data_IF_695592145952
#
_entry.id   IF_695592145952
#
_cell.length_a   1.000
_cell.length_b   1.000
_cell.length_c   1.000
_cell.angle_alpha   90.00
_cell.angle_beta   90.00
_cell.angle_gamma   90.00
#
_symmetry.space_group_name_H-M   'P 1'
#
loop_
_entity.id
_entity.type
_entity.pdbx_description
1 polymer ?
#
# COMPACT_ATOMS: atom_id res chain seq x y z
N UNK A 1 -18.01 29.37 11.09
CA UNK A 1 -17.50 29.22 11.54
C UNK A 1 -17.71 28.55 12.70
N UNK A 2 -17.29 27.39 13.18
CA UNK A 2 -17.80 26.22 14.20
C UNK A 2 -17.20 26.20 15.65
N UNK A 3 -17.97 26.96 16.42
CA UNK A 3 -17.72 27.14 18.16
C UNK A 3 -17.03 25.49 18.19
N UNK A 4 -15.78 25.91 19.01
CA UNK A 4 -15.30 24.84 19.43
C UNK A 4 -15.54 24.76 21.13
N UNK A 5 -16.41 23.40 21.32
CA UNK A 5 -16.42 23.41 22.55
C UNK A 5 -15.47 23.22 23.97
N UNK A 6 -15.39 24.17 24.50
CA UNK A 6 -14.64 24.36 25.99
C UNK A 6 -13.99 23.06 26.72
N UNK A 7 -15.46 22.33 26.78
CA UNK A 7 -15.10 21.23 27.27
C UNK A 7 -14.38 19.97 27.05
N UNK A 8 -13.87 19.94 25.80
CA UNK A 8 -13.17 18.79 25.32
C UNK A 8 -11.54 19.50 25.15
N UNK A 9 -11.39 20.74 26.26
CA UNK A 9 -9.50 21.04 26.05
C UNK A 9 -9.72 21.75 27.32
N UNK A 10 -9.11 20.42 27.95
CA UNK A 10 -9.07 20.88 29.57
C UNK A 10 -7.85 22.30 30.06
N UNK A 11 -7.21 22.40 29.03
CA UNK A 11 -6.36 23.38 29.71
C UNK A 11 -6.63 25.00 29.14
N UNK A 12 -7.78 25.34 28.12
CA UNK A 12 -8.85 25.79 28.30
C UNK A 12 -9.33 25.97 28.92
N UNK A 13 -9.72 25.60 29.56
CA UNK A 13 -10.85 25.54 30.75
C UNK A 13 -9.81 26.08 31.93
N UNK A 14 -8.64 25.15 32.49
CA UNK A 14 -8.01 26.26 33.12
C UNK A 14 -7.66 27.27 32.91
N UNK A 15 -7.00 27.78 31.96
CA UNK A 15 -6.83 29.34 31.37
C UNK A 15 -8.28 30.52 31.92
N UNK A 16 -8.90 29.89 31.34
CA UNK A 16 -10.24 30.59 32.13
C UNK A 16 -10.80 30.57 33.31
N UNK A 17 -10.48 29.53 33.69
CA UNK A 17 -10.51 29.48 36.15
C UNK A 17 -9.41 30.64 36.52
N UNK A 18 -8.30 30.66 35.76
CA UNK A 18 -6.97 31.29 36.17
C UNK A 18 -7.39 32.98 36.28
N UNK A 19 -8.53 32.93 34.31
CA UNK A 19 -8.56 34.44 34.66
C UNK A 19 -10.10 35.05 35.33
N UNK A 20 -10.70 34.00 35.45
CA UNK A 20 -12.12 34.63 36.52
C UNK A 20 -11.24 34.36 37.98
N UNK A 21 -10.55 33.64 38.57
CA UNK A 21 -10.20 33.85 40.05
C UNK A 21 -8.66 34.83 39.50
N UNK A 22 -8.39 35.22 39.27
CA UNK A 22 -7.75 36.67 38.95
C UNK A 22 -8.57 37.69 38.62
N UNK A 23 -9.45 37.77 38.12
CA UNK A 23 -10.67 38.95 37.70
C UNK A 23 -10.94 39.39 39.06
N UNK A 24 -11.91 38.30 39.69
CA UNK A 24 -12.82 38.51 41.02
C UNK A 24 -11.61 39.09 42.17
N UNK A 25 -10.87 37.93 42.40
CA UNK A 25 -10.21 38.13 43.35
C UNK A 25 -8.94 39.14 43.53
N UNK A 26 -8.49 39.58 42.38
CA UNK A 26 -7.27 40.37 42.47
C UNK A 26 -7.32 41.97 41.60
N UNK A 27 -7.85 41.66 41.12
CA UNK A 27 -8.59 42.97 40.26
C UNK A 27 -10.56 43.82 40.38
N UNK A 28 -10.85 42.92 41.56
CA UNK A 28 -12.10 43.25 41.72
C UNK A 28 -12.86 43.22 41.03
N UNK A 29 -13.29 42.78 39.95
CA UNK A 29 -14.22 42.88 38.63
C UNK A 29 -15.58 42.51 39.09
N UNK A 30 -16.66 42.86 39.25
CA UNK A 30 -17.96 42.36 39.28
C UNK A 30 -18.63 41.46 38.46
N UNK A 31 -18.89 40.33 38.80
CA UNK A 31 -19.05 38.68 38.63
C UNK A 31 -19.95 38.76 37.42
N UNK A 32 -20.88 40.08 36.73
CA UNK A 32 -21.29 40.12 35.67
C UNK A 32 -20.77 40.25 34.70
N UNK A 33 -19.03 40.83 34.67
CA UNK A 33 -18.29 40.96 33.63
C UNK A 33 -17.23 39.75 33.41
N UNK A 34 -16.82 39.38 35.03
CA UNK A 34 -15.81 38.17 35.13
C UNK A 34 -16.37 37.26 34.35
N UNK A 35 -17.42 36.68 34.45
CA UNK A 35 -18.20 35.83 33.83
C UNK A 35 -18.19 35.56 32.09
N UNK A 36 -18.23 36.50 31.10
CA UNK A 36 -18.18 36.37 29.91
C UNK A 36 -16.91 36.79 29.71
N UNK A 37 -15.82 37.53 30.46
CA UNK A 37 -14.78 37.42 29.59
C UNK A 37 -13.73 36.27 29.73
N UNK A 38 -14.16 35.28 31.07
CA UNK A 38 -13.85 33.81 31.41
C UNK A 38 -14.15 33.19 30.11
N UNK A 39 -15.25 32.92 29.85
CA UNK A 39 -16.12 32.11 28.16
C UNK A 39 -15.65 32.83 27.09
N UNK A 40 -15.24 34.01 27.20
CA UNK A 40 -14.80 34.14 26.02
C UNK A 40 -12.88 33.75 25.81
N UNK A 41 -12.31 33.84 27.05
CA UNK A 41 -10.95 33.51 26.81
C UNK A 41 -10.91 32.31 26.48
N UNK A 42 -11.52 31.23 27.14
CA UNK A 42 -11.57 29.80 26.92
C UNK A 42 -11.93 29.50 25.45
N UNK A 43 -13.43 29.81 25.24
CA UNK A 43 -13.66 29.94 23.36
C UNK A 43 -12.25 30.29 22.54
N UNK A 44 -11.77 31.27 22.90
CA UNK A 44 -10.56 32.13 21.65
C UNK A 44 -9.55 30.68 22.23
N UNK A 45 -8.76 30.65 23.33
CA UNK A 45 -7.87 29.74 23.78
C UNK A 45 -8.14 28.40 22.82
N UNK A 46 -9.67 27.57 23.29
CA UNK A 46 -9.63 26.87 22.78
C UNK A 46 -9.75 26.40 21.17
N UNK A 47 -9.76 27.96 20.60
CA UNK A 47 -10.08 28.05 19.20
C UNK A 47 -8.17 27.87 18.38
N UNK A 48 -7.78 28.35 19.45
CA UNK A 48 -6.12 29.08 19.26
C UNK A 48 -5.08 27.39 18.95
N UNK A 49 -5.61 26.81 20.00
CA UNK A 49 -5.00 25.31 20.38
C UNK A 49 -5.89 24.64 19.43
N UNK A 50 -7.27 24.55 19.29
CA UNK A 50 -7.03 23.70 17.77
C UNK A 50 -6.24 24.16 16.35
N UNK A 51 -6.50 25.42 16.00
CA UNK A 51 -5.41 25.63 15.01
C UNK A 51 -4.14 25.57 15.02
N UNK A 52 -3.38 25.23 15.78
CA UNK A 52 -2.53 24.88 16.41
C UNK A 52 -1.99 22.94 16.74
N UNK A 53 -2.86 22.33 16.79
CA UNK A 53 -2.93 21.17 16.47
C UNK A 53 -2.38 20.58 15.45
N UNK A 54 -1.47 19.80 15.66
CA UNK A 54 -0.61 19.34 14.06
C UNK A 54 -1.89 18.37 13.61
N UNK A 55 -2.57 19.05 12.22
CA UNK A 55 -3.55 17.87 11.74
C UNK A 55 -2.59 16.52 11.54
N UNK A 56 -3.12 15.84 12.00
CA UNK A 56 -2.94 14.34 12.43
C UNK A 56 -3.22 13.16 10.67
N UNK A 57 -4.55 14.22 10.10
CA UNK A 57 -4.87 13.33 8.96
C UNK A 57 -3.62 13.99 8.00
N UNK A 58 -3.15 14.94 8.13
CA UNK A 58 -2.46 15.68 7.20
C UNK A 58 -1.17 15.15 6.97
N UNK A 59 -0.60 14.67 8.40
CA UNK A 59 0.88 13.54 8.79
C UNK A 59 0.55 12.79 7.97
N UNK A 60 -0.61 11.69 8.19
CA UNK A 60 -1.20 10.28 8.12
C UNK A 60 -1.35 10.31 6.66
N UNK A 61 -1.74 11.29 6.02
CA UNK A 61 -1.53 11.62 4.76
C UNK A 61 -0.40 11.54 3.64
N UNK A 62 0.53 12.46 4.50
CA UNK A 62 1.93 12.57 3.94
C UNK A 62 2.80 11.20 4.05
N UNK A 63 2.93 10.93 4.84
CA UNK A 63 3.06 9.10 5.10
C UNK A 63 3.11 8.25 4.08
N UNK A 64 1.47 8.38 3.47
CA UNK A 64 0.71 7.43 2.60
C UNK A 64 1.38 7.88 1.28
N UNK A 65 1.85 8.84 0.98
CA UNK A 65 1.98 9.17 -0.02
C UNK A 65 3.26 8.90 -0.63
N UNK A 66 4.58 9.13 0.76
CA UNK A 66 5.90 8.55 0.69
C UNK A 66 5.84 7.22 0.43
N UNK A 67 4.76 6.51 1.15
CA UNK A 67 4.99 4.71 0.67
C UNK A 67 4.51 4.59 -0.58
N UNK A 68 3.53 5.29 -0.69
CA UNK A 68 3.19 5.28 -2.17
C UNK A 68 4.21 5.33 -3.36
N UNK A 69 5.05 6.17 -3.31
CA UNK A 69 6.00 6.80 -3.84
C UNK A 69 6.92 6.19 -4.49
N UNK A 70 7.45 5.53 -2.62
CA UNK A 70 8.56 4.64 -2.69
C UNK A 70 7.86 3.28 -3.39
N UNK A 71 7.20 2.92 -3.38
CA UNK A 71 6.40 1.36 -4.42
C UNK A 71 5.99 1.80 -6.17
N UNK A 72 6.17 3.03 -6.45
CA UNK A 72 5.80 3.75 -7.77
C UNK A 72 7.36 3.38 -8.54
N UNK A 73 8.36 4.00 -7.04
CA UNK A 73 9.75 4.48 -7.62
C UNK A 73 10.86 2.52 -7.75
N UNK A 74 9.88 1.67 -7.21
CA UNK A 74 10.48 0.04 -7.30
C UNK A 74 9.75 -0.47 -8.02
N UNK A 75 7.84 -0.12 -8.79
CA UNK A 75 7.87 -0.54 -9.85
C UNK A 75 8.02 0.12 -11.29
N UNK A 76 8.80 1.42 -10.78
CA UNK A 76 9.30 1.85 -12.63
C UNK A 76 10.54 0.89 -12.71
N UNK A 77 11.09 0.62 -11.03
CA UNK A 77 12.51 -0.26 -11.91
C UNK A 77 11.89 -1.59 -12.00
N UNK A 78 11.57 -2.23 -11.53
CA UNK A 78 11.09 -3.35 -11.96
C UNK A 78 10.38 -3.38 -13.79
N UNK A 79 9.41 -2.48 -13.85
CA UNK A 79 9.77 -2.35 -15.26
C UNK A 79 10.21 -2.29 -16.44
N UNK A 80 11.26 -1.08 -16.01
CA UNK A 80 12.97 -1.13 -16.67
C UNK A 80 13.68 -2.67 -16.94
N UNK A 81 13.96 -3.09 -15.66
CA UNK A 81 14.28 -4.45 -16.19
C UNK A 81 13.78 -5.69 -16.76
N UNK A 82 12.10 -5.38 -16.66
CA UNK A 82 11.20 -6.47 -17.42
C UNK A 82 11.61 -5.62 -18.67
N UNK A 83 11.84 -4.77 -19.52
CA UNK A 83 11.49 -3.74 -20.78
C UNK A 83 13.60 -4.15 -21.31
N UNK A 84 14.17 -4.34 -20.45
CA UNK A 84 15.78 -5.15 -20.44
C UNK A 84 15.62 -6.48 -20.66
N UNK A 85 14.40 -7.12 -20.31
CA UNK A 85 14.76 -8.60 -20.24
C UNK A 85 14.10 -9.27 -22.08
N UNK A 86 13.31 -8.71 -21.87
CA UNK A 86 12.25 -8.54 -23.02
C UNK A 86 13.14 -8.41 -24.40
N UNK A 87 13.92 -7.43 -24.21
CA UNK A 87 14.55 -7.36 -25.71
C UNK A 87 15.71 -8.17 -25.74
N UNK A 88 16.45 -8.79 -24.43
CA UNK A 88 17.93 -9.64 -24.64
C UNK A 88 17.16 -11.47 -24.48
N UNK A 89 15.90 -11.39 -24.33
CA UNK A 89 14.96 -13.15 -24.83
C UNK A 89 14.26 -12.23 -26.19
N UNK A 90 14.52 -11.49 -26.87
CA UNK A 90 14.15 -10.96 -28.40
C UNK A 90 15.22 -11.30 -28.81
N UNK A 91 16.20 -11.33 -28.50
CA UNK A 91 17.84 -11.34 -29.15
C UNK A 91 18.44 -12.90 -28.83
N UNK A 92 17.78 -13.66 -27.63
CA UNK A 92 18.32 -14.62 -27.92
C UNK A 92 17.40 -15.87 -28.29
N UNK A 93 16.53 -15.73 -28.58
CA UNK A 93 15.32 -17.02 -28.43
C UNK A 93 14.40 -16.99 -29.94
N UNK A 94 15.02 -16.02 -30.50
CA UNK A 94 14.14 -15.67 -32.04
C UNK A 94 14.89 -16.55 -33.15
N UNK A 95 15.70 -17.38 -32.86
CA UNK A 95 16.62 -18.31 -34.12
C UNK A 95 15.85 -19.80 -34.05
N UNK A 96 14.99 -20.26 -33.26
CA UNK A 96 14.42 -20.94 -33.20
C UNK A 96 12.52 -21.76 -32.76
N UNK A 97 12.25 -22.82 -33.13
CA UNK A 97 10.60 -23.01 -33.09
C UNK A 97 10.19 -22.87 -31.55
N UNK A 98 11.06 -23.91 -31.05
CA UNK A 98 11.08 -24.30 -29.27
C UNK A 98 11.32 -23.23 -28.16
N UNK A 99 12.12 -22.48 -28.70
CA UNK A 99 12.41 -20.85 -28.26
C UNK A 99 11.05 -20.17 -28.71
N UNK A 100 10.72 -19.93 -29.51
CA UNK A 100 9.71 -19.29 -29.75
C UNK A 100 8.17 -19.15 -28.69
N UNK A 101 7.90 -20.12 -27.85
CA UNK A 101 7.07 -20.39 -27.11
C UNK A 101 7.37 -20.00 -25.79
N UNK A 102 8.81 -20.23 -25.52
CA UNK A 102 9.28 -19.85 -24.39
C UNK A 102 9.80 -17.96 -24.53
N UNK A 103 9.83 -17.85 -25.37
CA UNK A 103 10.03 -16.33 -25.86
C UNK A 103 8.70 -15.67 -25.34
N UNK A 104 7.22 -16.49 -26.21
CA UNK A 104 6.15 -15.60 -25.69
C UNK A 104 5.72 -15.52 -24.29
N UNK A 105 6.14 -15.91 -23.64
CA UNK A 105 6.41 -16.78 -22.12
C UNK A 105 6.73 -15.70 -21.32
N UNK A 106 8.04 -15.45 -21.65
CA UNK A 106 9.01 -14.20 -21.25
C UNK A 106 8.02 -13.05 -21.83
N UNK A 107 8.00 -12.77 -22.71
CA UNK A 107 7.38 -11.43 -23.12
C UNK A 107 6.45 -11.31 -22.56
N UNK A 108 5.10 -12.33 -22.07
CA UNK A 108 3.73 -11.63 -21.88
C UNK A 108 4.22 -11.34 -20.17
N UNK A 109 5.46 -12.48 -19.27
CA UNK A 109 5.46 -11.98 -17.98
C UNK A 109 6.13 -10.31 -18.02
N UNK A 110 6.83 -9.93 -18.87
CA UNK A 110 7.43 -8.98 -18.39
C UNK A 110 6.67 -7.48 -18.76
N UNK A 111 5.78 -8.28 -19.90
CA UNK A 111 4.61 -7.26 -20.14
C UNK A 111 3.88 -6.48 -19.51
N UNK A 112 3.10 -8.01 -18.58
CA UNK A 112 2.58 -7.45 -17.24
C UNK A 112 3.53 -6.43 -15.82
N UNK A 113 4.70 -7.15 -16.23
CA UNK A 113 5.67 -6.13 -15.23
C UNK A 113 5.68 -4.86 -15.44
N UNK A 114 5.48 -3.95 -17.17
CA UNK A 114 5.70 -3.10 -17.20
C UNK A 114 4.76 -2.10 -17.05
N UNK A 115 3.49 -3.08 -17.18
CA UNK A 115 2.09 -2.08 -16.75
C UNK A 115 1.59 -1.74 -15.44
N UNK A 116 2.81 -2.53 -14.28
CA UNK A 116 2.85 -2.11 -12.84
C UNK A 116 3.07 -1.27 -12.56
N UNK A 117 3.55 -0.48 -12.86
CA UNK A 117 3.43 1.48 -12.73
C UNK A 117 2.18 2.38 -13.17
N UNK A 118 1.40 2.06 -13.59
CA UNK A 118 0.38 2.17 -13.88
C UNK A 118 -0.99 1.69 -13.16
N UNK A 119 -0.77 0.42 -13.25
CA UNK A 119 -1.91 0.14 -12.12
C UNK A 119 -1.99 0.51 -10.75
N UNK A 120 -0.62 0.77 -10.47
CA UNK A 120 -0.28 1.29 -9.07
C UNK A 120 -0.78 2.80 -9.11
N UNK A 121 -0.55 3.56 -10.37
CA UNK A 121 -0.96 5.13 -9.85
C UNK A 121 -2.48 5.07 -9.95
N UNK A 122 -3.32 4.45 -10.92
CA UNK A 122 -4.66 4.26 -10.50
C UNK A 122 -4.81 3.40 -8.77
N UNK A 123 -4.09 2.82 -8.59
CA UNK A 123 -4.48 2.13 -7.20
C UNK A 123 -4.28 4.23 -6.30
N UNK A 124 -2.95 4.63 -5.82
CA UNK A 124 -2.94 6.10 -5.74
C UNK A 124 -4.15 6.89 -5.84
N UNK A 125 -4.53 6.92 -6.53
CA UNK A 125 -5.86 8.13 -7.14
C UNK A 125 -7.22 7.39 -6.58
N UNK A 126 -7.51 6.46 -6.24
CA UNK A 126 -8.25 5.42 -5.16
C UNK A 126 -7.92 5.66 -3.67
N UNK A 127 -7.18 5.58 -3.40
CA UNK A 127 -6.27 6.20 -2.32
C UNK A 127 -6.51 7.15 -1.86
N UNK A 128 -6.55 8.26 -2.58
CA UNK A 128 -7.16 9.94 -1.89
C UNK A 128 -8.13 9.73 -2.03
N UNK A 129 -9.40 8.97 -2.53
CA UNK A 129 -10.39 9.22 -2.38
C UNK A 129 -11.10 8.89 -0.72
N UNK A 130 -12.01 8.99 -0.36
CA UNK A 130 -13.05 9.19 1.03
C UNK A 130 -12.85 7.97 1.65
N UNK A 131 -13.38 6.69 0.60
CA UNK A 131 -13.07 5.41 1.00
C UNK A 131 -12.10 4.68 1.78
N UNK A 132 -11.77 4.78 3.20
CA UNK A 132 -10.91 3.96 3.71
C UNK A 132 -10.67 2.48 2.95
N UNK A 133 -9.40 2.90 2.07
CA UNK A 133 -8.72 2.13 1.47
C UNK A 133 -8.97 0.67 1.47
N UNK A 134 -9.15 0.08 2.32
CA UNK A 134 -8.98 -1.17 2.61
C UNK A 134 -10.51 -1.34 3.86
N UNK A 135 -11.69 -1.65 3.80
CA UNK A 135 -12.19 -2.26 5.16
C UNK A 135 -12.29 -3.58 5.03
N UNK A 136 -12.18 -4.13 6.26
CA UNK A 136 -12.57 -5.41 6.45
C UNK A 136 -12.89 -6.12 5.53
N UNK A 137 -14.12 -6.02 5.16
CA UNK A 137 -14.86 -7.01 4.52
C UNK A 137 -14.33 -6.63 2.97
N UNK A 138 -13.87 -5.80 2.17
CA UNK A 138 -12.89 -5.97 1.26
C UNK A 138 -12.07 -6.95 1.45
N UNK A 139 -11.24 -6.90 2.50
CA UNK A 139 -9.40 -8.12 2.18
C UNK A 139 -10.25 -9.07 2.84
N UNK A 140 -11.92 -9.68 3.72
CA UNK A 140 -12.47 -10.72 3.80
C UNK A 140 -13.01 -11.37 2.43
N UNK A 141 -13.72 -10.54 1.19
CA UNK A 141 -14.02 -11.06 0.30
C UNK A 141 -12.94 -11.18 -0.69
N UNK A 142 -12.03 -10.53 -0.54
CA UNK A 142 -10.24 -11.16 -1.42
C UNK A 142 -9.64 -12.37 -0.75
N UNK A 143 -9.95 -12.90 0.38
CA UNK A 143 -9.42 -13.93 0.85
C UNK A 143 -10.33 -15.18 0.54
N UNK A 144 -11.68 -14.74 0.18
CA UNK A 144 -12.83 -15.77 -0.04
C UNK A 144 -12.32 -16.08 -1.32
N UNK A 145 -12.40 -15.14 -2.33
CA UNK A 145 -11.99 -15.56 -3.74
C UNK A 145 -10.13 -16.29 -3.89
N UNK A 146 -9.53 -16.07 -3.20
CA UNK A 146 -8.12 -16.78 -2.72
C UNK A 146 -8.52 -18.02 -2.47
N UNK A 147 -9.31 -18.20 -1.67
CA UNK A 147 -9.29 -19.77 -0.71
C UNK A 147 -10.35 -20.18 -2.15
N UNK A 148 -11.60 -19.94 -3.00
CA UNK A 148 -12.10 -20.87 -4.55
C UNK A 148 -11.31 -21.04 -5.21
N UNK A 149 -9.71 -19.63 -4.89
CA UNK A 149 -8.97 -20.33 -6.60
C UNK A 149 -8.00 -21.23 -5.88
N UNK A 150 -7.69 -20.72 -4.68
CA UNK A 150 -6.65 -22.47 -3.98
C UNK A 150 -7.52 -23.60 -3.98
N UNK A 151 -8.71 -24.19 -4.41
CA UNK A 151 -9.29 -25.16 -4.55
C UNK A 151 -9.27 -25.87 -5.93
N UNK A 152 -8.80 -25.21 -6.76
CA UNK A 152 -9.22 -25.61 -8.24
C UNK A 152 -7.41 -25.18 -8.49
N UNK A 153 -6.52 -25.29 -7.88
CA UNK A 153 -5.20 -24.64 -8.23
C UNK A 153 -4.63 -25.58 -7.47
N UNK A 154 -3.03 -25.93 -8.79
CA UNK A 154 -2.36 -27.30 -8.06
C UNK A 154 -0.65 -26.94 -8.23
N UNK A 155 0.34 -27.50 -7.32
CA UNK A 155 1.95 -27.16 -8.00
C UNK A 155 1.82 -25.41 -7.09
N UNK A 156 2.98 -24.96 -7.92
CA UNK A 156 3.60 -23.17 -7.50
C UNK A 156 2.55 -22.29 -7.81
N UNK A 157 1.20 -22.66 -8.53
CA UNK A 157 0.26 -21.90 -8.53
C UNK A 157 -0.80 -21.73 -7.08
N UNK A 158 -0.59 -22.55 -6.30
CA UNK A 158 -1.49 -23.05 -5.10
C UNK A 158 -0.39 -22.80 -3.87
N UNK A 159 0.88 -22.92 -4.22
CA UNK A 159 2.01 -22.46 -3.39
C UNK A 159 1.68 -20.89 -2.86
N UNK A 160 1.39 -20.01 -4.25
CA UNK A 160 1.66 -18.46 -4.45
C UNK A 160 0.03 -17.78 -3.16
N UNK A 161 -1.11 -18.81 -3.88
CA UNK A 161 -2.21 -18.50 -3.38
C UNK A 161 -1.85 -19.17 -2.26
N UNK A 162 -1.43 -19.72 -1.71
CA UNK A 162 -0.99 -19.64 0.33
C UNK A 162 -0.41 -18.50 0.42
N UNK A 163 0.43 -18.44 0.06
CA UNK A 163 1.42 -17.10 0.38
C UNK A 163 0.39 -15.85 0.53
N UNK A 164 -0.11 -15.95 -0.57
CA UNK A 164 -1.46 -14.41 -1.12
C UNK A 164 -2.58 -14.79 0.60
N UNK A 165 -3.24 -15.99 0.61
CA UNK A 165 -3.80 -16.14 1.55
C UNK A 165 -3.94 -15.90 2.88
N UNK A 166 -2.27 -16.18 3.43
CA UNK A 166 -1.36 -16.20 4.49
C UNK A 166 -1.90 -14.82 4.71
N UNK A 167 -1.17 -13.52 3.38
CA UNK A 167 -0.96 -11.96 3.64
C UNK A 167 -1.92 -11.35 4.05
N UNK A 168 -3.20 -12.21 3.54
CA UNK A 168 -4.53 -11.06 3.34
C UNK A 168 -5.41 -11.75 4.79
N UNK A 169 -5.18 -13.16 5.57
CA UNK A 169 -5.48 -12.91 6.81
C UNK A 169 -4.91 -12.35 8.15
N UNK A 170 -3.32 -11.66 7.65
CA UNK A 170 -2.66 -10.93 7.94
C UNK A 170 -3.44 -9.41 8.69
N UNK A 171 -2.94 -9.38 7.56
CA UNK A 171 -3.73 -7.88 6.93
C UNK A 171 -5.45 -7.71 7.69
N UNK A 172 -6.23 -8.67 7.62
CA UNK A 172 -7.63 -8.79 8.42
C UNK A 172 -7.66 -8.54 9.68
N UNK A 173 -6.46 -9.41 9.95
CA UNK A 173 -5.92 -9.40 11.51
C UNK A 173 -5.66 -7.90 12.06
N UNK A 174 -4.64 -7.48 11.52
CA UNK A 174 -4.12 -6.21 11.67
C UNK A 174 -5.69 -5.09 11.76
N UNK A 175 -5.97 -5.36 10.71
CA UNK A 175 -7.58 -4.24 10.73
C UNK A 175 -8.20 -4.62 11.88
N UNK A 176 -8.34 -5.73 12.27
CA UNK A 176 -9.38 -6.04 13.43
C UNK A 176 -8.73 -5.54 14.82
N UNK A 177 -7.85 -5.08 14.70
CA UNK A 177 -6.78 -5.14 16.08
C UNK A 177 -6.54 -3.25 16.31
N UNK A 178 -7.10 -2.50 15.27
CA UNK A 178 -7.26 -1.09 14.97
C UNK A 178 -6.02 -0.34 14.38
N UNK A 179 -4.46 -2.21 14.11
CA UNK A 179 -3.25 -2.01 12.74
C UNK A 179 -3.46 -1.28 11.82
N UNK A 180 -2.87 -0.24 11.00
CA UNK A 180 -3.06 -0.29 9.36
C UNK A 180 -3.01 -1.16 8.57
N UNK A 181 -4.15 -1.93 8.48
CA UNK A 181 -4.19 -2.80 7.54
C UNK A 181 -3.77 -2.37 6.12
N UNK A 182 -3.56 -0.80 5.61
CA UNK A 182 -3.11 -0.34 4.82
C UNK A 182 -1.62 -0.51 4.70
N UNK A 183 -0.60 -0.23 5.84
CA UNK A 183 0.78 -0.21 5.86
C UNK A 183 0.83 -1.60 5.44
N UNK A 184 0.58 -2.28 6.20
CA UNK A 184 0.52 -4.24 5.90
C UNK A 184 0.16 -4.78 4.62
N UNK A 185 -0.81 -3.84 3.69
CA UNK A 185 -1.17 -4.30 2.23
C UNK A 185 -0.12 -3.31 1.23
N UNK A 186 0.76 -2.39 1.62
CA UNK A 186 1.69 -1.59 1.10
C UNK A 186 2.74 -2.56 1.25
N UNK A 187 3.37 -2.54 2.50
CA UNK A 187 4.38 -3.87 2.33
C UNK A 187 4.22 -5.51 1.83
N UNK A 188 2.97 -5.93 1.75
CA UNK A 188 2.52 -6.96 0.47
C UNK A 188 2.91 -6.45 -0.66
N UNK A 189 2.53 -5.53 -1.09
CA UNK A 189 2.71 -4.88 -2.60
C UNK A 189 4.36 -4.30 -2.63
N UNK A 190 4.84 -4.20 -2.07
CA UNK A 190 6.32 -4.00 -1.73
C UNK A 190 7.06 -5.16 -2.02
N UNK A 191 6.86 -6.04 -1.01
CA UNK A 191 7.32 -7.37 -0.93
C UNK A 191 7.26 -8.15 -2.28
N UNK A 192 6.03 -8.29 -3.00
CA UNK A 192 5.15 -8.99 -4.63
C UNK A 192 6.14 -8.22 -5.66
N UNK A 193 6.58 -7.04 -5.43
CA UNK A 193 7.58 -6.17 -6.17
C UNK A 193 8.62 -6.71 -6.57
N UNK A 194 9.40 -6.96 -5.11
CA UNK A 194 10.81 -7.49 -5.02
C UNK A 194 11.18 -8.43 -5.51
N UNK A 195 10.08 -9.78 -4.89
CA UNK A 195 9.71 -10.84 -5.22
C UNK A 195 9.82 -11.03 -6.74
N UNK A 196 9.19 -10.24 -7.60
CA UNK A 196 8.91 -9.81 -9.28
C UNK A 196 10.71 -9.68 -9.68
N UNK A 197 11.19 -8.68 -8.92
CA UNK A 197 12.30 -7.95 -9.59
C UNK A 197 13.49 -9.60 -9.18
N UNK A 198 13.39 -10.13 -8.50
CA UNK A 198 14.10 -11.24 -7.98
C UNK A 198 14.13 -12.01 -9.33
N UNK A 199 12.98 -12.79 -9.37
CA UNK A 199 12.57 -13.86 -10.56
C UNK A 199 12.89 -13.17 -11.68
N UNK A 200 13.06 -12.15 -11.96
CA UNK A 200 13.34 -11.62 -13.31
C UNK A 200 14.21 -11.66 -13.70
N UNK A 201 15.39 -11.20 -12.23
CA UNK A 201 16.53 -11.49 -12.16
C UNK A 201 17.23 -12.90 -12.70
N UNK A 202 16.68 -13.43 -12.26
CA UNK A 202 16.91 -15.03 -12.58
C UNK A 202 16.32 -15.56 -13.72
N UNK A 203 15.57 -15.42 -14.48
CA UNK A 203 15.30 -15.47 -15.54
C UNK A 203 15.86 -15.19 -16.84
N UNK A 204 16.61 -13.67 -16.28
CA UNK A 204 17.84 -13.10 -16.83
C UNK A 204 19.49 -13.82 -17.33
N UNK A 205 19.36 -13.96 -15.68
CA UNK A 205 20.63 -14.62 -15.62
C UNK A 205 20.14 -16.48 -16.46
N UNK A 206 19.75 -17.03 -16.14
CA UNK A 206 19.52 -18.60 -16.94
C UNK A 206 19.39 -18.50 -18.33
N UNK A 207 18.79 -16.97 -18.87
CA UNK A 207 18.68 -16.86 -20.35
C UNK A 207 20.20 -16.73 -20.88
N UNK A 208 20.92 -16.27 -20.00
CA UNK A 208 22.54 -15.76 -20.51
C UNK A 208 23.05 -17.19 -20.51
N UNK A 209 23.07 -18.18 -19.69
CA UNK A 209 23.80 -19.07 -19.21
C UNK A 209 23.34 -20.39 -19.46
N UNK A 210 22.05 -21.18 -19.70
CA UNK A 210 21.53 -21.98 -19.96
C UNK A 210 21.92 -22.22 -21.61
N UNK A 211 22.16 -23.98 -21.31
CA UNK A 211 22.17 -24.52 -22.72
C UNK A 211 20.54 -24.63 -23.09
N UNK A 212 20.19 -24.15 -24.50
CA UNK A 212 18.64 -24.15 -24.90
C UNK A 212 18.50 -25.56 -25.47
N UNK A 213 19.68 -26.19 -25.77
CA UNK A 213 19.19 -27.87 -26.05
C UNK A 213 18.86 -28.98 -24.57
N UNK A 214 19.67 -28.32 -23.64
CA UNK A 214 18.95 -29.10 -22.11
C UNK A 214 17.51 -28.97 -21.93
N UNK A 215 16.65 -29.38 -22.04
CA UNK A 215 15.65 -29.55 -22.07
C UNK A 215 15.48 -29.69 -20.12
N UNK A 216 15.68 -29.90 -19.24
CA UNK A 216 15.94 -29.53 -18.30
C UNK A 216 16.22 -28.38 -17.46
N UNK A 217 17.10 -27.42 -18.37
CA UNK A 217 17.46 -25.91 -18.36
C UNK A 217 16.34 -25.67 -18.76
N UNK A 218 15.43 -25.98 -19.66
CA UNK A 218 14.63 -24.99 -20.25
C UNK A 218 13.19 -25.00 -19.18
N UNK A 219 12.90 -26.31 -19.07
CA UNK A 219 11.99 -26.37 -17.96
C UNK A 219 11.71 -25.64 -16.67
N UNK A 220 13.31 -25.50 -15.95
CA UNK A 220 13.91 -24.61 -14.82
C UNK A 220 13.47 -22.99 -15.42
N UNK A 221 13.54 -23.35 -16.50
CA UNK A 221 13.75 -21.35 -16.98
C UNK A 221 11.95 -20.95 -17.31
N UNK A 222 11.35 -21.78 -17.48
CA UNK A 222 9.62 -22.05 -17.58
C UNK A 222 8.99 -21.80 -16.49
N UNK A 223 9.73 -22.52 -15.43
CA UNK A 223 9.24 -23.19 -14.09
C UNK A 223 9.53 -21.01 -13.65
N UNK A 224 10.56 -20.53 -13.69
CA UNK A 224 10.87 -18.90 -13.28
C UNK A 224 9.74 -18.49 -13.86
N UNK A 225 9.25 -18.57 -14.94
CA UNK A 225 8.53 -17.75 -15.95
C UNK A 225 6.99 -17.84 -14.91
N UNK A 226 6.42 -19.03 -15.35
CA UNK A 226 5.56 -19.30 -14.38
C UNK A 226 5.79 -19.01 -13.12
N UNK A 227 6.30 -18.95 -12.08
CA UNK A 227 6.45 -18.09 -11.24
C UNK A 227 6.31 -16.44 -11.25
N UNK A 228 6.82 -16.08 -11.72
CA UNK A 228 6.59 -14.26 -12.39
C UNK A 228 5.38 -13.98 -12.90
N UNK A 229 4.48 -14.71 -13.42
CA UNK A 229 3.27 -14.71 -13.68
C UNK A 229 2.73 -14.95 -12.58
N UNK A 230 2.42 -15.54 -11.89
CA UNK A 230 1.47 -15.97 -10.65
C UNK A 230 2.03 -14.63 -9.44
N UNK A 231 2.63 -14.09 -9.35
CA UNK A 231 3.35 -13.01 -8.79
C UNK A 231 2.64 -11.78 -9.19
N UNK A 232 2.64 -11.76 -10.32
CA UNK A 232 1.67 -10.45 -11.05
C UNK A 232 0.61 -10.63 -10.94
N UNK A 233 -0.07 -11.96 -11.49
CA UNK A 233 -1.64 -12.06 -10.79
C UNK A 233 -1.52 -11.95 -9.60
N UNK A 234 -0.89 -12.11 -8.57
CA UNK A 234 -1.36 -11.99 -7.26
C UNK A 234 -1.75 -10.35 -7.27
N UNK A 235 -0.28 -9.64 -7.22
CA UNK A 235 -0.56 -8.26 -7.48
C UNK A 235 -1.91 -7.96 -8.03
N UNK A 236 -2.16 -7.93 -9.54
CA UNK A 236 -3.46 -7.92 -10.12
C UNK A 236 -4.32 -8.21 -9.34
N UNK A 237 -4.22 -8.77 -8.49
CA UNK A 237 -5.61 -9.37 -7.42
C UNK A 237 -5.51 -8.45 -6.30
N UNK A 238 -4.44 -8.09 -6.06
CA UNK A 238 -4.85 -7.14 -4.34
C UNK A 238 -5.03 -5.89 -5.17
N UNK A 239 -4.84 -5.50 -6.39
CA UNK A 239 -5.11 -4.05 -6.48
C UNK A 239 -6.47 -3.96 -7.16
N UNK A 240 -6.96 -5.27 -7.19
CA UNK A 240 -8.55 -4.99 -8.10
C UNK A 240 -9.43 -4.65 -6.74
N UNK A 241 -10.68 -4.11 -7.26
CA UNK A 241 -12.20 -3.48 -6.37
C UNK A 241 -13.05 -4.72 -6.62
#
# INVERSE_FOLDING_TARGET
MKLANPLYYPIAVLAGGVVLVAGVRFIGLPNFVALPAAAAVATGGAAVIKSREPDLQKIAQQQIENELQTLRTSAKNLAQKAESLRQEANQLLSHGSFEMDLLVAVQGACQRAIELPIKLDELGRRIHGANSLLSVNDLQQQLQEVENKRSSSSGIARQNLDQLSNSLQRNIELAKEGQNARTAQMTSLYTLIQDSAGILQQIQNKLRTADLTDIQQINELQASTDELTSLQDNFAFLVKK
#
